data_IF_892336762349
#
_entry.id   IF_892336762349
#
_cell.length_a   1.000
_cell.length_b   1.000
_cell.length_c   1.000
_cell.angle_alpha   90.00
_cell.angle_beta   90.00
_cell.angle_gamma   90.00
#
_symmetry.space_group_name_H-M   'P 1'
#
loop_
_entity.id
_entity.type
_entity.pdbx_description
1 polymer ?
#
# COMPACT_ATOMS: atom_id res chain seq x y z
N UNK A 1 -7.77 -24.01 8.98
CA UNK A 1 -7.47 -22.79 8.39
C UNK A 1 -6.01 -22.32 8.98
N UNK A 2 -5.73 -22.33 10.71
CA UNK A 2 -4.50 -21.84 10.98
C UNK A 2 -3.40 -22.82 10.43
N UNK A 3 -3.60 -24.10 10.18
CA UNK A 3 -2.42 -25.12 9.40
C UNK A 3 -2.71 -24.91 7.78
N UNK A 4 -3.17 -24.31 7.20
CA UNK A 4 -3.03 -24.35 5.84
C UNK A 4 -2.06 -22.83 5.97
N UNK A 5 -2.31 -21.99 6.70
CA UNK A 5 -1.53 -20.74 6.64
C UNK A 5 -0.05 -20.96 7.21
N UNK A 6 0.31 -21.62 8.07
CA UNK A 6 1.44 -22.60 8.41
C UNK A 6 2.15 -23.05 7.26
N UNK A 7 1.36 -24.01 6.52
CA UNK A 7 1.60 -24.93 5.08
C UNK A 7 2.49 -23.86 4.24
N UNK A 8 1.61 -23.00 3.58
CA UNK A 8 2.15 -22.20 2.98
C UNK A 8 2.71 -21.07 3.06
N UNK A 9 3.29 -20.51 4.82
CA UNK A 9 4.31 -19.53 4.97
C UNK A 9 5.39 -20.54 4.97
N UNK A 10 5.34 -22.17 4.98
CA UNK A 10 7.06 -22.66 5.07
C UNK A 10 7.42 -22.95 3.47
N UNK A 11 6.17 -23.00 2.32
CA UNK A 11 6.86 -23.40 0.86
C UNK A 11 5.20 -23.09 0.45
N UNK A 12 5.73 -23.06 -0.96
CA UNK A 12 4.88 -22.57 -2.62
C UNK A 12 4.25 -23.23 -2.64
N UNK A 13 2.83 -23.71 -2.57
CA UNK A 13 2.30 -25.03 -2.83
C UNK A 13 2.00 -25.82 -1.65
N UNK A 14 2.73 -25.42 -0.36
CA UNK A 14 2.29 -25.96 0.80
C UNK A 14 1.31 -26.07 1.81
N UNK A 15 0.01 -25.50 0.79
CA UNK A 15 -1.41 -24.92 1.09
C UNK A 15 -2.21 -24.42 -0.18
N UNK A 16 -3.49 -24.91 0.21
CA UNK A 16 -4.47 -24.42 -0.74
C UNK A 16 -4.92 -23.04 -0.92
N UNK A 17 -4.14 -22.47 0.22
CA UNK A 17 -4.25 -20.67 0.38
C UNK A 17 -2.81 -20.79 -0.29
N UNK A 18 -3.15 -19.77 -1.40
CA UNK A 18 -2.21 -19.14 -2.74
C UNK A 18 -1.45 -17.98 -1.90
N UNK A 19 -0.41 -18.22 -1.04
CA UNK A 19 0.60 -17.24 -0.23
C UNK A 19 1.46 -16.66 -1.01
N UNK A 20 2.26 -15.61 -0.81
CA UNK A 20 3.07 -14.91 -1.75
C UNK A 20 3.95 -14.50 -0.84
N UNK A 21 5.26 -15.33 -1.59
CA UNK A 21 6.85 -15.45 -0.23
C UNK A 21 7.20 -14.18 -0.72
N UNK A 22 8.05 -13.52 0.67
CA UNK A 22 8.67 -12.35 0.70
C UNK A 22 10.05 -12.54 0.87
N UNK A 23 10.89 -11.86 0.19
CA UNK A 23 11.92 -12.37 0.62
C UNK A 23 13.29 -10.66 1.57
N UNK A 24 12.47 -10.52 2.58
CA UNK A 24 12.67 -9.60 3.23
C UNK A 24 13.25 -10.62 4.48
N UNK A 25 14.65 -11.21 4.46
CA UNK A 25 14.68 -12.37 6.33
C UNK A 25 15.17 -11.72 6.92
N UNK A 26 15.30 -10.00 7.13
CA UNK A 26 15.39 -9.61 7.67
C UNK A 26 14.21 -8.03 8.11
N UNK A 27 13.16 -8.42 8.55
CA UNK A 27 12.00 -7.75 9.24
C UNK A 27 13.26 -7.23 10.78
N UNK A 28 13.16 -5.91 10.62
CA UNK A 28 14.62 -5.09 11.58
C UNK A 28 14.41 -5.97 12.92
N UNK A 29 15.09 -6.20 13.70
CA UNK A 29 15.09 -6.18 15.59
C UNK A 29 15.81 -5.54 15.96
N UNK A 30 15.55 -3.95 16.48
CA UNK A 30 15.39 -3.22 17.02
C UNK A 30 16.50 -3.26 18.47
N UNK A 31 17.49 -3.36 18.52
CA UNK A 31 18.10 -3.97 20.20
C UNK A 31 18.31 -2.07 20.23
N UNK A 32 17.46 -1.74 21.84
CA UNK A 32 17.30 -0.28 22.61
C UNK A 32 18.60 0.31 22.80
N UNK A 33 19.08 0.78 21.92
CA UNK A 33 20.16 1.97 22.50
C UNK A 33 19.64 3.39 23.25
N UNK A 34 20.06 3.68 23.88
CA UNK A 34 19.80 4.57 25.34
C UNK A 34 18.38 5.30 26.03
N UNK A 35 18.17 5.05 27.13
CA UNK A 35 17.27 5.69 28.13
C UNK A 35 16.35 6.17 27.20
N UNK A 36 15.12 6.53 26.26
CA UNK A 36 14.10 6.48 25.71
C UNK A 36 13.20 5.41 25.68
N UNK A 37 11.98 5.35 26.36
CA UNK A 37 11.69 4.27 26.90
C UNK A 37 10.34 3.62 25.88
N UNK A 38 11.01 1.94 25.86
CA UNK A 38 10.54 0.97 25.51
C UNK A 38 9.37 1.16 23.97
N UNK A 39 9.89 1.85 23.41
CA UNK A 39 9.61 1.95 21.90
C UNK A 39 10.42 1.03 20.22
N UNK A 40 10.16 0.08 20.76
CA UNK A 40 10.63 -0.74 19.43
C UNK A 40 10.09 -0.74 18.16
N UNK A 41 10.69 0.53 17.53
CA UNK A 41 9.80 0.80 16.01
C UNK A 41 10.53 -0.62 14.74
N UNK A 42 9.30 -0.78 14.21
CA UNK A 42 10.30 -1.78 12.58
C UNK A 42 10.90 -1.36 12.14
N UNK A 43 12.32 -0.84 12.87
CA UNK A 43 13.65 0.31 12.56
C UNK A 43 14.06 -0.47 10.90
N UNK A 44 14.18 0.00 10.22
CA UNK A 44 15.06 -0.70 8.83
C UNK A 44 16.01 -0.02 9.43
N UNK A 45 17.10 -0.70 9.61
CA UNK A 45 18.71 -0.72 10.23
C UNK A 45 19.31 0.59 9.20
N UNK A 46 19.24 1.80 8.82
CA UNK A 46 19.96 2.60 8.19
C UNK A 46 21.15 3.62 8.98
N UNK A 47 20.86 2.96 10.27
CA UNK A 47 22.03 3.72 11.33
C UNK A 47 23.71 3.56 10.44
N UNK A 48 24.37 4.37 10.35
CA UNK A 48 25.50 4.56 9.37
C UNK A 48 25.27 4.09 8.26
N UNK A 49 24.18 4.94 7.65
CA UNK A 49 24.15 5.65 5.90
C UNK A 49 23.64 7.05 5.95
N UNK A 50 24.64 7.90 5.27
CA UNK A 50 24.07 9.18 4.52
C UNK A 50 24.31 8.89 2.80
N UNK A 51 23.75 10.35 2.39
CA UNK A 51 23.44 10.26 0.85
C UNK A 51 22.46 10.17 0.30
N UNK A 52 21.68 10.33 -0.66
CA UNK A 52 20.56 10.28 -1.45
C UNK A 52 19.80 8.57 -1.79
N UNK A 53 18.58 8.25 -1.28
CA UNK A 53 18.31 6.90 -1.84
C UNK A 53 16.61 7.20 -2.18
N UNK A 54 17.00 6.81 -3.59
CA UNK A 54 15.80 6.89 -3.98
C UNK A 54 14.41 5.56 -4.09
N UNK A 55 13.64 6.04 -4.22
CA UNK A 55 12.45 5.11 -4.63
C UNK A 55 11.67 4.89 -5.62
N UNK A 56 10.69 3.92 -6.30
CA UNK A 56 9.50 4.30 -7.26
C UNK A 56 8.58 3.42 -6.58
N UNK A 57 7.48 4.04 -6.93
CA UNK A 57 6.27 3.68 -6.36
C UNK A 57 5.12 3.53 -7.30
N UNK A 58 5.05 2.29 -8.22
CA UNK A 58 4.50 2.00 -9.16
C UNK A 58 3.03 1.88 -8.38
N UNK A 59 1.73 2.75 -8.44
CA UNK A 59 0.62 2.59 -8.03
C UNK A 59 -0.59 1.72 -9.30
N UNK A 60 -1.73 2.20 -8.58
CA UNK A 60 -2.74 2.28 -9.60
C UNK A 60 -3.49 2.97 -10.98
N UNK A 61 -3.48 4.36 -10.45
CA UNK A 61 -3.49 5.00 -11.33
C UNK A 61 -2.51 6.51 -11.67
N UNK A 62 -1.51 6.53 -10.58
CA UNK A 62 -0.79 7.66 -11.17
C UNK A 62 0.87 6.40 -10.03
N UNK A 63 1.71 6.63 -10.38
CA UNK A 63 2.86 6.67 -9.74
C UNK A 63 3.73 8.12 -9.20
N UNK A 64 4.67 7.37 -8.21
CA UNK A 64 5.38 8.39 -7.23
C UNK A 64 6.80 7.84 -7.57
N UNK A 65 7.87 8.81 -7.80
CA UNK A 65 9.01 9.23 -7.61
C UNK A 65 9.91 9.92 -6.54
N UNK A 66 10.54 9.62 -5.34
CA UNK A 66 10.58 10.22 -4.22
C UNK A 66 12.42 9.95 -3.53
N UNK A 67 13.06 11.12 -3.00
CA UNK A 67 14.27 10.57 -2.45
C UNK A 67 14.04 11.27 -1.37
N UNK A 68 15.39 10.23 -0.26
CA UNK A 68 15.49 10.77 0.90
C UNK A 68 16.68 10.81 1.34
N UNK A 69 17.05 12.24 1.76
CA UNK A 69 18.54 11.81 2.41
C UNK A 69 18.93 11.42 4.06
N UNK A 70 19.06 10.15 4.04
CA UNK A 70 19.68 9.87 5.28
C UNK A 70 20.70 10.65 5.58
N UNK A 71 20.49 10.31 7.35
CA UNK A 71 21.54 11.15 8.13
C UNK A 71 22.54 10.63 8.75
N UNK A 72 22.90 9.98 8.15
CA UNK A 72 24.39 9.01 8.97
C UNK A 72 24.20 8.78 10.33
N UNK A 73 25.02 8.73 11.24
CA UNK A 73 24.68 8.11 12.85
C UNK A 73 23.37 7.99 13.18
N UNK A 74 22.45 9.02 13.22
CA UNK A 74 21.24 8.83 13.86
C UNK A 74 20.23 7.42 13.31
N UNK A 75 20.77 7.52 11.85
CA UNK A 75 19.32 6.42 10.96
C UNK A 75 18.26 7.15 11.00
N UNK A 76 18.34 8.64 10.55
CA UNK A 76 17.19 9.02 10.13
C UNK A 76 16.48 9.68 8.59
N UNK A 77 15.58 9.75 8.30
CA UNK A 77 15.29 11.11 7.02
C UNK A 77 15.61 12.32 7.81
N UNK A 78 16.30 12.67 7.18
CA UNK A 78 16.68 14.51 7.03
C UNK A 78 15.97 15.28 5.94
N UNK A 79 15.73 14.68 5.16
CA UNK A 79 14.88 15.51 3.68
C UNK A 79 14.37 14.16 3.03
N UNK A 80 12.61 14.93 2.53
CA UNK A 80 12.24 13.98 1.71
C UNK A 80 11.67 14.64 0.58
N UNK A 81 11.64 14.15 -0.80
CA UNK A 81 11.27 15.45 -1.80
C UNK A 81 10.19 14.23 -2.68
N UNK A 82 9.52 14.36 -3.14
CA UNK A 82 8.51 13.69 -4.52
C UNK A 82 8.06 14.40 -5.19
N UNK A 83 7.65 13.82 -6.37
CA UNK A 83 6.73 13.63 -7.61
C UNK A 83 5.91 12.80 -7.31
N UNK A 84 4.31 12.84 -7.97
CA UNK A 84 3.23 12.42 -8.56
C UNK A 84 3.16 12.59 -9.62
N UNK A 85 3.12 11.30 -10.48
CA UNK A 85 2.85 11.51 -12.36
C UNK A 85 1.71 10.57 -12.22
N UNK A 86 0.45 10.72 -13.47
CA UNK A 86 -0.64 10.12 -13.47
C UNK A 86 -0.18 9.54 -14.59
N UNK A 87 -0.54 8.55 -14.69
CA UNK A 87 -0.27 7.36 -16.01
C UNK A 87 -1.17 7.21 -16.90
N UNK A 88 -0.67 8.13 -18.27
CA UNK A 88 -1.53 7.59 -19.70
C UNK A 88 -2.59 6.52 -19.63
N UNK A 89 -4.38 6.58 -20.16
CA UNK A 89 -4.73 5.38 -19.32
C UNK A 89 -3.94 4.42 -20.98
N UNK A 90 -3.92 4.54 -21.88
CA UNK A 90 -2.92 3.74 -22.89
C UNK A 90 -2.06 2.94 -22.81
N UNK A 91 -1.10 3.45 -21.58
CA UNK A 91 0.19 2.73 -21.23
C UNK A 91 -0.44 1.55 -19.69
N UNK A 92 -1.24 1.75 -19.79
CA UNK A 92 -2.14 0.79 -18.90
C UNK A 92 -2.39 -0.44 -19.52
N UNK A 93 -2.52 -0.54 -20.68
CA UNK A 93 -2.83 -1.90 -21.94
C UNK A 93 -2.30 -1.90 -23.14
N UNK A 94 -1.44 -0.89 -23.01
CA UNK A 94 -0.13 -0.71 -24.29
C UNK A 94 0.93 -1.22 -24.12
N UNK A 95 2.56 -1.50 -24.82
CA UNK A 95 3.85 -1.80 -24.43
C UNK A 95 4.23 -1.98 -22.61
N UNK A 96 4.79 -3.33 -22.93
CA UNK A 96 5.95 -2.75 -21.38
C UNK A 96 7.06 -1.90 -21.67
N UNK A 97 7.33 -1.86 -22.86
CA UNK A 97 8.59 -1.37 -23.10
C UNK A 97 7.95 0.46 -22.94
N UNK A 98 6.81 1.10 -23.13
CA UNK A 98 6.13 1.95 -23.37
C UNK A 98 5.47 2.61 -22.12
N UNK A 99 4.91 1.65 -20.94
CA UNK A 99 5.30 1.65 -19.60
C UNK A 99 6.28 1.94 -18.80
N UNK A 100 6.92 1.71 -19.47
CA UNK A 100 8.53 1.53 -18.62
C UNK A 100 9.57 2.40 -19.22
N UNK A 101 9.46 3.34 -20.29
CA UNK A 101 9.96 4.34 -20.61
C UNK A 101 9.33 5.07 -20.20
N UNK A 102 8.43 5.70 -20.23
CA UNK A 102 7.30 6.56 -19.85
C UNK A 102 7.70 6.79 -17.93
N UNK A 103 7.82 5.85 -17.40
CA UNK A 103 8.40 5.59 -16.02
C UNK A 103 9.58 6.01 -15.89
N UNK A 104 10.94 5.44 -16.18
CA UNK A 104 12.55 5.95 -16.61
C UNK A 104 12.44 7.31 -17.48
N UNK A 105 11.82 8.05 -17.85
CA UNK A 105 11.71 8.99 -18.61
C UNK A 105 11.34 10.25 -17.32
N UNK A 106 10.46 10.30 -16.58
CA UNK A 106 9.62 10.40 -15.59
C UNK A 106 11.23 10.56 -14.38
N UNK A 107 11.65 9.31 -13.99
CA UNK A 107 12.51 9.07 -12.89
C UNK A 107 13.88 10.26 -13.58
N UNK A 108 14.28 10.07 -15.09
CA UNK A 108 15.59 11.05 -15.34
C UNK A 108 14.90 12.26 -14.94
N UNK A 109 13.94 13.17 -15.03
CA UNK A 109 13.69 14.73 -14.84
C UNK A 109 13.83 14.66 -13.36
N UNK A 110 13.32 14.00 -12.49
CA UNK A 110 13.33 14.20 -11.43
C UNK A 110 14.32 13.66 -11.01
N UNK A 111 15.93 12.99 -11.19
CA UNK A 111 17.15 12.88 -11.09
C UNK A 111 17.98 14.16 -10.91
N UNK A 112 17.33 14.92 -12.72
CA UNK A 112 17.84 16.35 -13.29
C UNK A 112 17.58 17.53 -12.11
N UNK A 113 16.58 16.96 -11.41
CA UNK A 113 15.97 17.78 -10.29
C UNK A 113 16.59 18.37 -9.11
N UNK A 114 17.79 16.98 -9.16
CA UNK A 114 18.58 17.15 -7.71
C UNK A 114 19.27 18.53 -7.40
N UNK A 115 18.90 19.22 -5.90
CA UNK A 115 19.50 19.90 -5.44
C UNK A 115 20.84 19.54 -4.76
N UNK A 116 21.95 20.37 -4.49
CA UNK A 116 23.29 20.87 -3.51
C UNK A 116 22.66 19.80 -2.30
N UNK A 117 21.97 19.46 -1.98
CA UNK A 117 21.93 18.53 -0.86
C UNK A 117 21.95 17.00 -1.11
N UNK A 118 21.56 16.43 -2.38
CA UNK A 118 21.73 15.19 -2.35
C UNK A 118 22.47 14.39 -3.24
N UNK A 119 23.71 15.43 -3.13
CA UNK A 119 25.31 14.98 -3.48
C UNK A 119 25.77 13.26 -3.81
N UNK A 120 25.79 12.62 -5.10
CA UNK A 120 25.99 11.48 -5.36
C UNK A 120 27.43 11.17 -5.29
N UNK A 121 28.25 10.45 -4.46
CA UNK A 121 29.53 10.77 -4.16
C UNK A 121 29.97 9.94 -5.22
N UNK A 122 31.43 10.65 -5.95
CA UNK A 122 32.26 10.34 -7.58
C UNK A 122 32.34 8.44 -7.70
N UNK A 123 32.35 8.29 -8.69
CA UNK A 123 31.93 6.71 -8.34
C UNK A 123 31.05 5.59 -7.97
N UNK A 124 29.86 6.95 -7.11
CA UNK A 124 28.65 5.84 -6.82
C UNK A 124 27.72 5.88 -7.85
N UNK A 125 26.80 4.73 -7.66
CA UNK A 125 25.89 4.75 -8.41
C UNK A 125 24.33 4.86 -8.06
N UNK A 126 23.76 5.70 -8.09
CA UNK A 126 22.22 5.97 -7.43
C UNK A 126 21.50 4.48 -7.26
N UNK A 127 21.07 4.48 -5.81
CA UNK A 127 20.46 3.56 -5.53
C UNK A 127 18.96 3.80 -5.38
N UNK A 128 18.32 2.73 -5.56
CA UNK A 128 16.26 3.01 -5.32
C UNK A 128 15.87 1.46 -4.95
N UNK A 129 14.96 1.54 -4.14
CA UNK A 129 14.12 0.93 -4.08
C UNK A 129 12.46 0.55 -4.84
N UNK A 130 12.03 -0.26 -5.61
CA UNK A 130 10.96 -0.36 -6.19
C UNK A 130 9.84 -1.03 -5.61
N UNK A 131 8.74 -0.56 -5.24
CA UNK A 131 7.91 -0.47 -4.54
C UNK A 131 6.52 -0.80 -6.41
N UNK A 132 6.10 -2.12 -6.44
CA UNK A 132 5.50 -2.32 -7.10
C UNK A 132 4.21 -3.43 -6.60
N UNK A 133 3.06 -2.81 -6.73
CA UNK A 133 1.91 -2.57 -5.72
C UNK A 133 1.26 -3.63 -6.68
N UNK A 134 1.51 -4.62 -7.36
CA UNK A 134 0.85 -5.87 -7.85
C UNK A 134 1.22 -7.54 -7.38
N UNK A 135 1.00 -8.55 -7.79
CA UNK A 135 1.06 -9.95 -7.43
C UNK A 135 2.20 -9.85 -8.34
N UNK A 136 3.19 -10.01 -7.62
CA UNK A 136 4.75 -10.73 -7.78
C UNK A 136 5.16 -12.07 -7.38
N UNK A 137 5.53 -12.75 -7.79
CA UNK A 137 6.49 -13.79 -7.15
C UNK A 137 7.77 -13.55 -7.16
N UNK A 138 8.52 -13.13 -5.61
CA UNK A 138 9.43 -12.69 -5.91
C UNK A 138 10.63 -13.92 -5.90
N UNK A 139 11.72 -13.68 -6.65
CA UNK A 139 12.67 -14.56 -6.37
C UNK A 139 13.98 -14.20 -5.94
N UNK A 140 14.44 -13.41 -5.79
CA UNK A 140 15.33 -12.25 -4.31
C UNK A 140 14.35 -10.78 -3.60
N UNK A 141 15.49 -10.43 -3.02
CA UNK A 141 15.39 -9.13 -2.66
C UNK A 141 14.97 -8.07 -3.71
N UNK A 142 15.66 -8.22 -4.82
CA UNK A 142 15.48 -7.29 -5.72
C UNK A 142 15.20 -7.96 -6.90
N UNK A 143 14.39 -9.10 -7.21
CA UNK A 143 13.86 -9.62 -7.83
C UNK A 143 12.51 -10.26 -8.21
N UNK A 144 11.73 -10.45 -9.12
CA UNK A 144 10.31 -10.85 -8.87
C UNK A 144 9.45 -11.15 -10.30
N UNK A 145 8.63 -12.24 -10.54
CA UNK A 145 8.14 -12.17 -11.84
C UNK A 145 6.63 -12.02 -11.65
N UNK A 146 5.52 -10.94 -12.13
CA UNK A 146 4.33 -10.73 -12.41
C UNK A 146 3.32 -11.64 -12.60
N UNK A 147 2.78 -12.27 -11.54
CA UNK A 147 1.67 -13.16 -11.78
C UNK A 147 0.43 -12.32 -12.36
N UNK A 148 -0.11 -11.70 -12.55
CA UNK A 148 -1.15 -11.22 -13.05
C UNK A 148 -1.05 -9.07 -12.82
N UNK A 149 -1.12 -8.74 -13.58
CA UNK A 149 -1.96 -7.18 -13.77
C UNK A 149 -3.50 -7.19 -12.69
N UNK A 150 -3.43 -5.92 -11.83
CA UNK A 150 -4.52 -5.34 -11.24
C UNK A 150 -4.58 -4.27 -11.29
N UNK A 151 -5.88 -3.52 -10.97
CA UNK A 151 -5.61 -2.02 -10.42
C UNK A 151 -6.38 -1.10 -12.07
N UNK A 152 -6.75 -2.32 -12.98
CA UNK A 152 -6.75 -1.84 -14.45
C UNK A 152 -6.05 -1.79 -15.35
N UNK A 153 -4.39 -2.33 -15.45
CA UNK A 153 -3.43 -3.07 -15.82
C UNK A 153 -4.15 -4.08 -16.56
N UNK A 154 -3.41 -4.22 -18.29
CA UNK A 154 -3.75 -5.25 -19.10
C UNK A 154 -2.38 -5.14 -19.98
N UNK A 155 -1.21 -5.89 -19.19
CA UNK A 155 0.31 -5.71 -20.28
C UNK A 155 0.33 -7.59 -20.47
N UNK A 156 0.06 -7.69 -21.19
CA UNK A 156 0.12 -9.44 -21.34
C UNK A 156 1.59 -9.67 -21.57
N UNK A 157 1.88 -9.22 -22.27
CA UNK A 157 3.55 -9.48 -22.58
C UNK A 157 4.47 -9.20 -20.93
N UNK A 158 4.21 -8.64 -19.68
CA UNK A 158 5.04 -8.06 -18.91
C UNK A 158 4.70 -10.08 -17.90
N UNK A 159 2.77 -10.46 -18.34
CA UNK A 159 3.34 -11.57 -17.72
C UNK A 159 3.84 -12.56 -16.98
N UNK A 160 4.20 -13.43 -15.88
CA UNK A 160 5.44 -13.90 -16.30
C UNK A 160 6.75 -13.60 -16.41
N UNK A 161 6.92 -12.13 -16.65
CA UNK A 161 8.27 -11.38 -16.31
C UNK A 161 8.68 -10.71 -14.84
N UNK A 162 10.38 -10.13 -15.33
CA UNK A 162 10.72 -9.86 -14.33
C UNK A 162 10.43 -8.64 -14.48
N UNK A 163 9.93 -7.83 -13.03
CA UNK A 163 9.63 -6.31 -13.11
C UNK A 163 10.89 -5.50 -12.64
N UNK A 164 11.88 -6.04 -12.62
CA UNK A 164 12.99 -5.64 -11.87
C UNK A 164 14.11 -5.59 -13.20
N UNK A 165 14.07 -5.94 -13.96
CA UNK A 165 14.44 -6.62 -15.41
C UNK A 165 13.67 -5.71 -16.24
N UNK A 166 12.69 -5.42 -16.45
CA UNK A 166 12.22 -4.25 -17.83
C UNK A 166 12.23 -3.28 -17.79
N UNK A 167 12.38 -2.63 -16.13
CA UNK A 167 12.25 -1.19 -15.70
C UNK A 167 13.85 -1.10 -15.53
N UNK A 168 14.93 -1.77 -15.34
CA UNK A 168 16.47 -1.74 -15.66
C UNK A 168 16.68 -1.50 -17.16
N UNK A 169 16.15 -2.38 -18.14
CA UNK A 169 16.47 -2.45 -19.56
C UNK A 169 15.64 -0.74 -19.23
N UNK A 170 14.87 -0.06 -19.21
CA UNK A 170 14.31 1.29 -19.56
C UNK A 170 15.20 1.86 -19.14
N UNK A 171 15.70 1.77 -17.85
CA UNK A 171 17.03 2.68 -17.25
C UNK A 171 17.99 2.75 -17.67
N UNK A 172 18.66 1.94 -18.77
CA UNK A 172 19.01 1.44 -19.45
C UNK A 172 19.24 2.18 -20.94
N UNK A 173 17.96 2.08 -21.59
CA UNK A 173 17.56 2.63 -22.67
C UNK A 173 17.49 4.59 -21.95
N UNK A 174 17.17 5.25 -21.31
CA UNK A 174 17.80 6.64 -20.93
C UNK A 174 18.86 6.90 -20.63
N UNK A 175 19.99 6.08 -20.21
CA UNK A 175 21.10 6.34 -20.15
C UNK A 175 20.98 7.00 -18.39
N UNK A 176 20.31 6.48 -17.73
CA UNK A 176 20.25 6.77 -16.49
C UNK A 176 20.80 5.81 -15.30
N UNK A 177 21.76 6.44 -14.41
CA UNK A 177 22.73 5.79 -13.74
C UNK A 177 22.16 5.26 -12.32
N UNK A 178 21.43 4.47 -12.37
CA UNK A 178 20.48 4.22 -11.15
C UNK A 178 20.55 2.12 -11.18
N UNK A 179 20.23 1.69 -9.95
CA UNK A 179 20.15 0.18 -9.55
C UNK A 179 19.31 -0.02 -8.80
N UNK A 180 18.42 -0.82 -8.91
CA UNK A 180 17.22 -1.33 -8.19
C UNK A 180 18.06 -2.17 -7.29
N UNK A 181 18.11 -1.88 -5.90
CA UNK A 181 18.50 -2.52 -4.50
C UNK A 181 17.40 -3.54 -4.15
N UNK A 182 16.15 -3.29 -4.10
CA UNK A 182 15.30 -3.65 -3.16
C UNK A 182 13.70 -4.06 -4.21
N UNK A 183 12.67 -4.84 -4.48
CA UNK A 183 11.48 -4.90 -4.71
C UNK A 183 10.47 -5.15 -3.99
N UNK A 184 9.91 -4.23 -3.62
CA UNK A 184 8.97 -4.27 -2.37
C UNK A 184 7.90 -4.44 -2.33
N UNK A 185 6.68 -5.10 -1.83
CA UNK A 185 5.32 -5.69 -1.71
C UNK A 185 4.79 -5.05 -0.48
N UNK A 186 3.89 -4.31 -0.93
CA UNK A 186 3.17 -3.23 0.56
C UNK A 186 1.94 -3.98 1.65
N UNK A 187 2.59 -5.08 1.86
CA UNK A 187 1.40 -6.14 2.65
C UNK A 187 0.00 -5.14 3.62
N UNK A 188 0.45 -4.32 3.76
CA UNK A 188 -0.28 -3.35 4.63
C UNK A 188 -1.15 -2.82 3.77
N UNK A 189 -0.35 -1.72 3.07
CA UNK A 189 -1.56 -0.95 2.15
C UNK A 189 -2.12 -2.02 0.95
N UNK A 190 -1.78 -3.26 0.02
CA UNK A 190 -2.48 -4.11 -0.48
C UNK A 190 -3.01 -4.76 0.00
N UNK A 191 -3.09 -5.11 1.56
CA UNK A 191 -4.19 -5.52 2.15
C UNK A 191 -5.45 -4.48 2.69
N UNK A 192 -4.96 -3.51 2.84
CA UNK A 192 -6.01 -2.30 2.36
C UNK A 192 -6.91 -2.06 1.38
N UNK A 193 -6.07 -2.06 -0.18
CA UNK A 193 -6.44 -1.88 -1.19
C UNK A 193 -7.33 -3.07 -1.51
N UNK A 194 -7.36 -4.32 -1.21
CA UNK A 194 -7.59 -5.36 -1.22
C UNK A 194 -9.18 -5.20 -0.62
N UNK A 195 -9.11 -4.79 0.77
CA UNK A 195 -10.18 -4.69 1.68
C UNK A 195 -11.20 -3.11 0.34
N UNK A 196 -10.43 -2.45 -0.03
CA UNK A 196 -11.40 -1.39 -0.53
C UNK A 196 -11.99 -1.82 -2.14
N UNK A 197 -11.18 -2.52 -2.90
CA UNK A 197 -12.18 -3.43 -3.91
C UNK A 197 -12.95 -4.74 -3.29
N UNK A 198 -12.78 -5.00 -1.65
CA UNK A 198 -13.94 -6.01 -2.10
C UNK A 198 -15.27 -4.83 -1.09
N UNK A 199 -14.89 -3.84 -0.68
CA UNK A 199 -15.94 -2.93 -0.17
C UNK A 199 -16.48 -2.72 -1.44
N UNK A 200 -16.08 -2.50 -2.82
CA UNK A 200 -16.92 -2.10 -4.45
C UNK A 200 -17.19 -2.92 -4.40
N UNK A 201 -16.82 -4.38 -4.68
CA UNK A 201 -17.47 -5.34 -5.13
C UNK A 201 -18.67 -5.65 -4.35
N UNK A 202 -18.78 -5.73 -3.32
CA UNK A 202 -20.06 -5.85 -2.32
C UNK A 202 -20.74 -4.89 -2.49
N UNK A 203 -20.35 -3.65 -2.59
CA UNK A 203 -21.62 -2.62 -2.91
C UNK A 203 -22.10 -3.10 -4.36
N UNK A 204 -21.29 -3.36 -5.40
CA UNK A 204 -21.61 -3.58 -6.65
C UNK A 204 -22.62 -5.27 -6.56
N UNK A 205 -22.22 -6.24 -5.81
CA UNK A 205 -23.71 -7.28 -5.48
C UNK A 205 -24.57 -6.71 -5.12
N UNK A 206 -24.54 -6.26 -4.08
CA UNK A 206 -25.67 -5.64 -3.25
C UNK A 206 -27.14 -5.03 -4.03
N UNK A 207 -26.18 -3.77 -5.09
CA UNK A 207 -26.52 -2.95 -5.77
C UNK A 207 -27.84 -3.85 -6.71
N UNK A 208 -27.27 -4.97 -7.73
CA UNK A 208 -27.07 -6.05 -8.32
C UNK A 208 -28.48 -6.84 -8.02
N UNK A 209 -28.49 -7.20 -6.74
CA UNK A 209 -29.74 -8.19 -6.09
C UNK A 209 -30.70 -7.06 -5.47
N UNK A 210 -30.71 -5.61 -5.15
CA UNK A 210 -31.73 -4.59 -4.26
C UNK A 210 -32.48 -4.49 -5.86
N UNK A 211 -32.15 -4.17 -7.01
CA UNK A 211 -32.55 -3.46 -7.96
C UNK A 211 -32.57 -4.02 -9.33
N UNK A 212 -32.66 -5.41 -9.19
CA UNK A 212 -32.86 -6.30 -10.33
C UNK A 212 -32.24 -6.32 -11.97
N UNK A 213 -31.11 -5.29 -11.62
CA UNK A 213 -30.36 -4.74 -12.63
C UNK A 213 -29.81 -5.51 -13.79
N UNK A 214 -30.47 -6.14 -15.00
CA UNK A 214 -29.53 -6.86 -15.77
C UNK A 214 -27.98 -6.64 -15.73
N UNK A 215 -27.07 -8.25 -15.70
CA UNK A 215 -25.49 -7.72 -15.77
C UNK A 215 -25.12 -7.14 -16.91
N UNK A 216 -25.59 -7.79 -17.89
CA UNK A 216 -25.25 -6.58 -19.02
C UNK A 216 -25.38 -5.23 -19.46
N UNK A 217 -26.15 -4.77 -18.11
CA UNK A 217 -26.32 -3.04 -17.85
C UNK A 217 -25.11 -2.91 -17.13
N UNK A 218 -24.69 -3.81 -16.28
CA UNK A 218 -23.65 -3.26 -15.38
C UNK A 218 -22.54 -3.60 -16.31
N UNK A 219 -22.21 -4.06 -17.12
CA UNK A 219 -20.94 -4.61 -18.16
C UNK A 219 -21.52 -3.36 -19.49
N UNK A 220 -22.22 -2.56 -19.75
CA UNK A 220 -22.46 -1.73 -20.72
C UNK A 220 -22.65 0.01 -19.98
N UNK A 221 -21.77 -0.57 -18.28
CA UNK A 221 -21.66 1.10 -17.54
C UNK A 221 -19.96 0.82 -17.81
N UNK A 222 -19.29 1.06 -18.45
CA UNK A 222 -18.17 1.65 -19.11
C UNK A 222 -17.98 3.17 -19.01
N UNK A 223 -19.31 3.69 -18.71
CA UNK A 223 -19.16 5.18 -18.37
C UNK A 223 -19.98 5.47 -16.50
N UNK A 224 -19.41 4.24 -15.77
CA UNK A 224 -19.71 4.22 -14.36
C UNK A 224 -18.15 5.20 -13.99
N UNK A 225 -18.64 6.57 -13.44
CA UNK A 225 -17.48 7.21 -13.02
C UNK A 225 -16.18 6.44 -12.26
N UNK A 226 -14.92 6.29 -12.35
CA UNK A 226 -13.94 5.66 -12.12
C UNK A 226 -14.07 4.66 -11.22
N UNK A 227 -13.77 3.18 -10.74
CA UNK A 227 -14.40 2.78 -9.97
C UNK A 227 -13.80 2.81 -8.28
N UNK A 228 -12.46 4.02 -8.21
CA UNK A 228 -11.84 4.86 -7.52
C UNK A 228 -13.10 5.65 -6.11
N UNK A 229 -13.76 6.23 -7.15
CA UNK A 229 -15.01 7.26 -6.78
C UNK A 229 -15.97 6.99 -6.16
N UNK A 230 -16.17 5.58 -5.40
CA UNK A 230 -17.38 4.89 -5.06
C UNK A 230 -17.23 5.10 -3.01
N UNK A 231 -16.17 4.84 -2.81
CA UNK A 231 -15.95 4.96 -1.63
C UNK A 231 -15.93 6.63 -1.09
N UNK A 232 -15.43 7.52 -1.64
CA UNK A 232 -15.88 8.95 -1.38
C UNK A 232 -17.54 9.40 -0.91
N UNK A 233 -18.53 8.56 -1.93
CA UNK A 233 -19.79 8.94 -1.92
C UNK A 233 -20.33 7.88 -0.86
N UNK A 234 -20.06 7.09 -0.60
CA UNK A 234 -20.50 6.28 0.75
C UNK A 234 -19.75 7.14 1.85
N UNK A 235 -18.95 7.31 1.97
CA UNK A 235 -18.85 8.27 3.16
C UNK A 235 -19.65 9.34 3.23
N UNK A 236 -19.82 10.13 2.16
CA UNK A 236 -20.89 11.15 1.99
C UNK A 236 -22.02 11.12 2.33
N UNK A 237 -22.52 10.13 1.97
CA UNK A 237 -24.28 9.24 2.01
C UNK A 237 -23.97 9.35 3.90
N UNK A 238 -22.93 8.17 4.82
CA UNK A 238 -23.24 7.75 6.11
C UNK A 238 -22.97 9.49 7.03
N UNK A 239 -22.05 10.44 6.44
CA UNK A 239 -22.24 11.58 7.06
C UNK A 239 -23.50 12.74 6.79
N UNK A 240 -24.66 12.11 5.85
CA UNK A 240 -25.77 12.94 5.51
C UNK A 240 -26.91 12.93 6.84
N UNK A 241 -26.28 14.03 7.85
CA UNK A 241 -27.30 14.36 8.99
C UNK A 241 -28.78 15.08 8.90
N UNK A 242 -29.43 15.34 7.57
CA UNK A 242 -30.24 15.78 6.64
C UNK A 242 -31.40 14.76 7.29
N UNK A 243 -32.37 15.56 8.09
CA UNK A 243 -33.87 14.45 8.23
C UNK A 243 -34.47 13.91 6.97
N UNK A 244 -33.69 14.10 6.11
CA UNK A 244 -34.51 13.56 4.99
C UNK A 244 -33.55 12.84 3.75
N UNK A 245 -32.35 12.74 4.75
CA UNK A 245 -31.60 12.13 3.71
C UNK A 245 -31.02 12.66 2.41
N UNK A 246 -31.27 13.89 2.27
CA UNK A 246 -30.91 14.58 1.01
C UNK A 246 -29.57 14.76 0.04
N UNK A 247 -28.62 14.43 0.74
CA UNK A 247 -27.22 14.08 0.23
C UNK A 247 -27.77 12.57 -0.32
N UNK A 248 -28.27 11.35 0.30
CA UNK A 248 -28.14 9.77 -0.20
C UNK A 248 -29.31 9.88 -1.12
N UNK A 249 -30.04 10.99 -1.20
CA UNK A 249 -31.37 11.15 -2.56
C UNK A 249 -30.31 11.91 -3.69
N UNK A 250 -29.37 12.81 -3.36
CA UNK A 250 -28.87 13.58 -4.43
C UNK A 250 -28.03 12.19 -5.40
N UNK A 251 -27.02 11.38 -4.77
CA UNK A 251 -26.02 10.32 -4.83
C UNK A 251 -26.66 9.59 -5.62
N UNK A 252 -27.93 8.88 -4.89
CA UNK A 252 -28.96 7.63 -5.73
C UNK A 252 -29.23 8.37 -6.84
N UNK A 253 -29.54 9.45 -7.25
CA UNK A 253 -30.24 10.13 -8.24
C UNK A 253 -29.00 10.75 -9.60
N UNK A 254 -28.04 10.94 -9.04
CA UNK A 254 -26.85 11.62 -9.59
C UNK A 254 -26.02 10.31 -9.94
N UNK A 255 -25.56 9.21 -9.51
CA UNK A 255 -24.58 8.26 -9.80
C UNK A 255 -25.32 7.11 -9.97
N UNK A 256 -26.40 7.09 -9.70
CA UNK A 256 -27.39 5.76 -9.57
C UNK A 256 -29.08 5.96 -10.93
N UNK A 257 -28.83 6.80 -11.35
CA UNK A 257 -29.95 7.68 -11.75
C UNK A 257 -31.61 7.08 -11.62
N UNK A 258 -31.32 6.91 -10.05
CA UNK A 258 -32.48 6.49 -9.32
C UNK A 258 -33.44 7.91 -8.35
N UNK A 259 -34.39 8.37 -9.69
CA UNK A 259 -35.32 9.35 -8.82
C UNK A 259 -35.71 9.03 -7.65
N UNK A 260 -36.41 10.03 -7.29
CA UNK A 260 -37.88 10.11 -6.21
C UNK A 260 -37.41 8.86 -5.03
N UNK A 261 -36.71 8.56 -4.47
CA UNK A 261 -36.45 7.87 -3.44
C UNK A 261 -37.03 8.04 -2.10
N UNK A 262 -37.72 7.03 -1.38
CA UNK A 262 -38.43 7.49 -0.20
C UNK A 262 -37.34 7.64 1.05
N UNK A 263 -37.37 7.91 2.03
CA UNK A 263 -37.26 8.22 3.03
C UNK A 263 -36.73 6.87 4.07
N UNK A 264 -37.93 5.84 3.87
CA UNK A 264 -36.95 4.33 4.03
C UNK A 264 -36.15 4.09 3.06
N UNK A 265 -36.11 4.09 1.70
CA UNK A 265 -35.05 3.22 0.81
C UNK A 265 -33.59 4.16 0.95
N UNK A 266 -33.71 5.10 1.40
CA UNK A 266 -32.56 6.51 2.11
C UNK A 266 -31.83 5.88 3.13
N UNK A 267 -32.83 5.42 4.05
CA UNK A 267 -32.39 5.07 5.60
C UNK A 267 -31.55 3.61 5.47
N UNK A 268 -31.85 2.95 4.43
CA UNK A 268 -31.87 1.10 3.80
C UNK A 268 -30.48 1.36 3.63
N UNK A 269 -30.12 2.37 2.46
CA UNK A 269 -28.62 2.62 1.58
C UNK A 269 -27.71 2.79 2.83
N UNK A 270 -28.01 3.98 4.12
CA UNK A 270 -26.77 4.29 4.88
C UNK A 270 -26.70 3.10 5.49
N UNK A 271 -27.90 1.92 5.96
CA UNK A 271 -27.61 0.77 6.28
C UNK A 271 -26.56 0.04 6.22
N UNK A 272 -27.32 -0.44 4.81
CA UNK A 272 -25.69 -0.82 3.69
C UNK A 272 -24.56 -0.59 3.87
N UNK A 273 -24.65 0.63 3.36
CA UNK A 273 -23.22 1.21 3.33
C UNK A 273 -22.82 1.30 4.90
N UNK A 274 -22.96 1.47 5.76
CA UNK A 274 -22.75 0.87 7.79
C UNK A 274 -22.25 -0.48 7.80
N UNK A 275 -23.07 -1.80 7.14
CA UNK A 275 -22.66 -3.11 7.29
C UNK A 275 -21.34 -3.12 6.62
N UNK A 276 -21.49 -2.45 5.34
CA UNK A 276 -20.29 -3.15 4.10
C UNK A 276 -18.92 -2.06 4.55
N UNK A 277 -18.95 -0.90 5.26
CA UNK A 277 -18.06 -0.17 5.63
C UNK A 277 -16.84 -1.10 7.14
N UNK A 278 -17.91 -1.40 8.19
CA UNK A 278 -17.76 -1.85 9.04
C UNK A 278 -17.33 -3.85 9.11
N UNK A 279 -17.63 -3.84 8.22
CA UNK A 279 -17.01 -5.40 7.72
C UNK A 279 -15.68 -5.20 7.39
N UNK A 280 -15.27 -4.75 6.39
CA UNK A 280 -13.82 -4.92 5.40
C UNK A 280 -13.08 -3.62 6.52
N UNK A 281 -13.41 -3.15 7.65
CA UNK A 281 -12.80 -2.61 9.21
C UNK A 281 -12.22 -3.52 9.55
N UNK A 282 -13.32 -4.41 10.09
CA UNK A 282 -13.21 -5.95 10.62
C UNK A 282 -12.03 -6.44 10.05
N UNK A 283 -12.60 -7.03 8.69
CA UNK A 283 -11.51 -8.30 8.30
C UNK A 283 -9.76 -7.58 8.07
N UNK A 284 -9.91 -6.76 7.94
CA UNK A 284 -8.61 -5.71 8.04
C UNK A 284 -8.27 -5.64 9.31
N UNK A 285 -8.43 -5.87 10.50
CA UNK A 285 -8.00 -5.55 11.92
C UNK A 285 -8.00 -7.07 12.11
N UNK A 286 -8.60 -7.85 11.65
CA UNK A 286 -8.51 -9.62 11.93
C UNK A 286 -7.06 -9.69 11.22
N UNK A 287 -6.87 -9.22 9.89
CA UNK A 287 -5.85 -9.38 9.29
C UNK A 287 -4.29 -8.87 9.86
N UNK A 288 -3.97 -7.57 10.42
CA UNK A 288 -3.65 -6.95 11.38
C UNK A 288 -3.09 -7.67 12.43
N UNK A 289 -3.95 -8.08 13.01
CA UNK A 289 -4.03 -8.81 14.41
C UNK A 289 -3.15 -10.32 14.24
N UNK A 290 -3.83 -11.27 13.07
CA UNK A 290 -2.84 -11.96 12.83
C UNK A 290 -1.39 -11.70 12.62
N UNK A 291 -0.89 -10.94 11.80
CA UNK A 291 0.22 -10.43 11.52
C UNK A 291 0.62 -10.39 13.04
N UNK A 292 0.43 -9.74 14.13
CA UNK A 292 0.66 -9.22 15.35
C UNK A 292 0.71 -10.76 16.12
N UNK A 293 -0.30 -11.63 16.10
CA UNK A 293 0.72 -12.59 16.36
C UNK A 293 1.45 -13.61 15.76
N UNK A 294 2.18 -13.30 14.76
CA UNK A 294 2.49 -14.24 13.84
C UNK A 294 4.08 -13.91 14.37
N UNK A 295 3.82 -12.28 14.99
CA UNK A 295 5.17 -11.54 15.15
C UNK A 295 5.82 -12.02 16.69
N UNK A 296 4.44 -12.91 17.08
CA UNK A 296 4.59 -12.81 19.16
C UNK A 296 4.54 -11.47 19.81
N UNK A 297 3.66 -10.39 19.01
CA UNK A 297 3.37 -9.25 19.72
C UNK A 297 1.95 -9.12 20.19
N UNK A 298 1.23 -10.34 20.21
CA UNK A 298 0.30 -10.41 20.93
C UNK A 298 -0.53 -11.14 22.15
N UNK A 299 0.71 -10.87 22.81
CA UNK A 299 0.97 -11.63 24.28
C UNK A 299 1.49 -11.02 25.48
N UNK A 300 0.85 -10.73 25.96
CA UNK A 300 1.32 -10.07 27.46
C UNK A 300 2.31 -10.04 28.10
N UNK A 301 3.52 -9.24 27.45
CA UNK A 301 4.77 -9.11 28.21
C UNK A 301 4.92 -8.57 28.96
N UNK A 302 5.99 -8.81 30.28
CA UNK A 302 6.24 -7.84 31.51
C UNK A 302 7.23 -6.76 31.27
N UNK A 303 8.05 -7.16 29.97
CA UNK A 303 8.19 -6.07 29.09
C UNK A 303 7.26 -5.06 28.08
N UNK A 304 6.62 -4.30 28.48
CA UNK A 304 5.57 -3.88 27.96
C UNK A 304 6.33 -3.16 26.34
N UNK A 305 6.05 -3.77 25.48
CA UNK A 305 6.41 -3.01 24.62
C UNK A 305 5.67 -2.56 23.47
N UNK A 306 5.94 -1.33 23.57
CA UNK A 306 5.31 -0.52 22.51
C UNK A 306 4.76 -0.71 21.21
N UNK A 307 4.11 -1.30 20.81
CA UNK A 307 3.79 -1.32 19.23
C UNK A 307 3.32 -0.48 18.42
N UNK A 308 3.39 0.43 17.04
CA UNK A 308 3.21 0.73 16.33
C UNK A 308 2.84 0.14 14.78
N UNK A 309 1.65 0.44 14.51
CA UNK A 309 0.83 -0.04 13.25
C UNK A 309 1.17 1.54 12.65
N UNK A 310 1.68 1.41 11.64
CA UNK A 310 1.80 2.60 10.64
C UNK A 310 1.00 2.22 9.39
N UNK A 311 -0.24 3.10 9.24
CA UNK A 311 -1.27 2.72 7.92
C UNK A 311 -0.73 4.13 7.02
N UNK A 312 -1.08 3.95 5.64
CA UNK A 312 -0.84 4.72 4.55
C UNK A 312 -2.30 3.87 3.71
N UNK A 313 -2.91 5.08 4.07
CA UNK A 313 -4.72 4.50 3.00
C UNK A 313 -5.33 5.90 3.13
N UNK A 314 -5.87 6.56 2.31
CA UNK A 314 -7.02 7.20 1.93
C UNK A 314 -8.35 6.92 2.59
N UNK A 315 -8.25 5.30 2.71
CA UNK A 315 -9.68 4.85 3.08
C UNK A 315 -9.74 4.98 5.22
N UNK A 316 -8.23 5.02 5.28
CA UNK A 316 -8.80 4.88 7.37
C UNK A 316 -8.06 6.56 7.15
N UNK A 317 -7.72 7.31 6.41
CA UNK A 317 -7.51 8.77 6.93
C UNK A 317 -8.67 9.60 6.45
N UNK A 318 -9.88 9.55 5.81
CA UNK A 318 -10.72 10.18 4.77
C UNK A 318 -11.88 9.49 5.01
N UNK A 319 -12.13 8.15 6.12
CA UNK A 319 -13.58 7.70 6.51
C UNK A 319 -13.91 6.99 7.85
N UNK A 320 -14.09 8.03 8.69
CA UNK A 320 -14.02 7.49 10.05
C UNK A 320 -14.77 6.41 10.34
N UNK A 321 -15.59 6.19 10.02
CA UNK A 321 -16.19 4.77 10.40
C UNK A 321 -15.63 3.72 9.83
N UNK A 322 -15.04 3.68 9.03
CA UNK A 322 -13.69 2.80 8.72
C UNK A 322 -12.69 2.57 9.64
N UNK A 323 -11.93 3.76 9.74
CA UNK A 323 -10.70 4.20 10.95
C UNK A 323 -11.43 3.54 12.65
N UNK A 324 -12.31 4.44 13.02
CA UNK A 324 -12.79 3.91 14.69
C UNK A 324 -13.27 2.54 14.42
N UNK A 325 -14.14 1.72 13.29
CA UNK A 325 -14.37 0.17 13.75
C UNK A 325 -13.33 -0.48 13.61
N UNK A 326 -12.49 -0.21 12.57
CA UNK A 326 -10.78 -0.78 12.41
C UNK A 326 -9.95 -0.82 14.13
N UNK A 327 -9.70 0.70 14.83
CA UNK A 327 -9.57 0.35 15.85
C UNK A 327 -10.38 -0.28 17.02
N UNK A 328 -11.13 0.03 17.06
CA UNK A 328 -12.41 -0.77 17.79
C UNK A 328 -11.88 -1.89 17.62
N UNK A 329 -12.32 -3.04 16.78
CA UNK A 329 -11.93 -4.35 16.35
C UNK A 329 -10.60 -4.91 16.71
N UNK A 330 -9.72 -3.98 16.60
CA UNK A 330 -8.44 -4.34 16.97
C UNK A 330 -7.98 -3.67 18.82
N UNK A 331 -8.85 -3.44 19.67
CA UNK A 331 -9.10 -3.51 20.46
C UNK A 331 -9.83 -4.32 21.53
N UNK A 332 -10.78 -4.75 20.46
CA UNK A 332 -11.50 -5.98 20.84
C UNK A 332 -10.74 -7.62 20.74
N UNK A 333 -9.92 -7.69 19.60
CA UNK A 333 -9.34 -8.74 19.39
C UNK A 333 -7.79 -8.46 20.30
N UNK A 334 -7.65 -7.64 21.06
CA UNK A 334 -6.19 -7.74 21.60
C UNK A 334 -6.34 -7.49 23.77
N UNK A 335 -7.59 -6.91 23.80
CA UNK A 335 -7.98 -6.65 25.28
C UNK A 335 -7.45 -5.04 25.44
N UNK A 336 -8.01 -4.73 26.44
CA UNK A 336 -8.29 -3.40 27.30
C UNK A 336 -6.72 -3.45 27.63
N UNK A 337 -5.75 -4.26 28.26
CA UNK A 337 -4.43 -4.39 28.96
C UNK A 337 -3.43 -4.25 28.09
N UNK A 338 -3.32 -4.77 26.37
CA UNK A 338 -2.24 -4.62 25.75
C UNK A 338 -2.66 -3.63 24.81
N UNK A 339 -3.92 -3.25 24.80
CA UNK A 339 -4.44 -2.22 23.74
C UNK A 339 -3.43 -1.14 24.15
N UNK A 340 -3.32 -0.67 25.84
CA UNK A 340 -2.20 0.31 25.96
C UNK A 340 -0.96 0.71 25.50
N UNK A 341 -0.44 -0.36 25.22
CA UNK A 341 0.87 -0.40 24.05
C UNK A 341 0.70 -0.36 22.47
N UNK A 342 -0.57 -0.47 21.97
CA UNK A 342 -0.82 -0.38 20.88
C UNK A 342 -0.82 1.16 20.07
N UNK A 343 -0.26 1.42 18.98
CA UNK A 343 -0.83 2.92 18.85
C UNK A 343 -0.63 2.63 17.12
N UNK A 344 -1.98 2.73 16.70
CA UNK A 344 -2.06 2.50 14.94
C UNK A 344 -1.41 4.32 14.68
N UNK A 345 -0.61 4.77 13.65
CA UNK A 345 -0.38 6.11 12.87
C UNK A 345 -0.53 5.98 11.64
N UNK A 346 -1.14 7.09 11.18
CA UNK A 346 -1.55 7.58 9.85
C UNK A 346 0.09 7.92 9.28
N UNK A 347 0.72 6.90 8.65
CA UNK A 347 2.21 7.21 7.92
C UNK A 347 1.84 7.84 6.43
N UNK A 348 2.55 9.00 6.12
CA UNK A 348 2.35 9.17 5.09
C UNK A 348 3.52 8.98 3.85
N UNK A 349 3.49 8.95 2.80
CA UNK A 349 4.35 8.14 1.81
C UNK A 349 5.21 7.03 2.43
N UNK A 350 4.46 6.01 2.94
CA UNK A 350 5.04 4.88 3.13
C UNK A 350 5.37 3.64 2.35
N UNK A 351 4.97 3.74 1.45
CA UNK A 351 5.21 2.63 0.21
C UNK A 351 6.57 3.42 -0.64
N UNK A 352 6.50 4.54 -0.78
CA UNK A 352 7.96 5.41 -0.90
C UNK A 352 9.23 4.97 0.09
N UNK A 353 9.07 5.58 1.13
CA UNK A 353 10.19 5.80 2.31
C UNK A 353 10.47 4.34 2.68
N UNK A 354 9.33 3.60 2.63
CA UNK A 354 10.24 1.99 3.00
C UNK A 354 10.69 1.75 1.94
N UNK A 355 10.39 1.73 0.60
CA UNK A 355 11.29 1.19 -0.38
C UNK A 355 12.49 1.59 -0.46
N UNK A 356 12.54 3.16 -0.14
CA UNK A 356 13.73 3.64 0.17
C UNK A 356 14.55 3.21 1.32
N UNK A 357 13.98 3.25 2.55
CA UNK A 357 15.08 2.60 3.58
C UNK A 357 15.38 1.31 3.25
N UNK A 358 15.05 0.48 2.49
CA UNK A 358 14.62 -1.18 2.31
C UNK A 358 16.23 -1.13 1.24
N UNK A 359 16.23 0.12 0.26
CA UNK A 359 17.42 0.15 -0.83
C UNK A 359 18.35 0.46 -0.56
N UNK A 360 18.43 1.17 0.93
CA UNK A 360 19.54 1.85 2.21
C UNK A 360 19.20 -0.55 2.98
N UNK A 361 19.72 -0.41 4.11
CA UNK A 361 20.13 -1.63 4.55
C UNK A 361 20.39 -2.64 3.27
N UNK A 362 19.82 -2.85 2.29
CA UNK A 362 20.63 -3.74 0.94
C UNK A 362 21.62 -3.15 -0.11
N UNK A 363 21.62 -1.30 0.35
CA UNK A 363 23.18 -0.88 -0.33
C UNK A 363 23.84 -1.64 -0.40
N UNK A 364 24.64 -1.51 -1.88
CA UNK A 364 26.34 -2.07 -2.09
C UNK A 364 27.10 -1.31 -1.58
N UNK A 365 26.66 -0.18 -0.75
CA UNK A 365 27.82 0.97 -0.55
C UNK A 365 27.55 0.53 1.19
N UNK A 366 28.43 -0.34 1.65
CA UNK A 366 28.68 -0.16 3.02
C UNK A 366 29.70 1.27 3.27
N UNK A 367 29.14 1.90 4.18
CA UNK A 367 29.73 2.98 5.07
C UNK A 367 31.08 2.06 5.57
N UNK A 368 32.35 2.41 5.70
CA UNK A 368 33.55 1.73 6.32
C UNK A 368 33.22 2.50 7.20
N UNK A 369 33.45 1.13 8.54
CA UNK A 369 33.36 1.74 10.25
C UNK A 369 34.55 2.65 9.97
N UNK A 370 34.06 3.38 10.87
CA UNK A 370 35.31 4.87 11.46
C UNK A 370 36.10 3.66 11.79
N UNK A 371 37.52 3.55 11.79
CA UNK A 371 38.75 3.31 12.10
C UNK A 371 39.03 4.23 13.40
#
# INVERSE_FOLDING_TARGET
MAVEMHAGLASEGGSKLKMIISYADALPSGKPSSSDCNVEWLRIDVTGREGAIYALDLGGTNFRVLRIQLGGKEGRVIKQEHDEISIPPHLMTGGSNELFDFIASALAKFVASEGEDFHLAEGRQREFGFTFSFPVKQTSIASGTLIKWTKGFSIDEMVSEDAVTELSKALERQGLDMKIMALGHWLVGDMMIMMSLLLLYLVRVLMQHMWNVPMQFLNGMTSCPSQEKWTPYMSMMQCDKSPNLRIVGAKMKDILGVQSTSLKTRRLVVDICDIVAKRAARLAASGIHGILKKLGRNIPSTDKKRVVIAIDSGLYEHYSIFSECLESTLRDMLGEEDTSSLVIKLAKDGSGIGAALLAAAHSQYREADEL
#
